data_IF_159401749400
#
_entry.id   IF_159401749400
#
_cell.length_a   1.000
_cell.length_b   1.000
_cell.length_c   1.000
_cell.angle_alpha   90.00
_cell.angle_beta   90.00
_cell.angle_gamma   90.00
#
_symmetry.space_group_name_H-M   'P 1'
#
loop_
_entity.id
_entity.type
_entity.pdbx_description
1 polymer ?
#
# COMPACT_ATOMS: atom_id res chain seq x y z
N UNK A 1 15.04 7.14 -2.15
CA UNK A 1 15.74 6.03 -2.75
C UNK A 1 14.24 5.58 -3.75
N UNK A 2 15.25 5.38 -4.55
CA UNK A 2 14.39 4.98 -6.10
C UNK A 2 13.77 3.78 -6.47
N UNK A 3 12.32 4.12 -6.38
CA UNK A 3 11.27 2.88 -6.48
C UNK A 3 11.96 1.80 -7.32
N UNK A 4 12.91 1.71 -8.02
CA UNK A 4 13.52 0.35 -8.63
C UNK A 4 14.45 -0.42 -8.11
N UNK A 5 15.16 0.22 -7.09
CA UNK A 5 15.76 -0.17 -5.88
C UNK A 5 15.32 -0.63 -4.90
N UNK A 6 14.24 0.23 -4.51
CA UNK A 6 13.25 -0.36 -3.33
C UNK A 6 12.19 -1.96 -3.56
N UNK A 7 12.24 -1.99 -4.71
CA UNK A 7 11.65 -3.21 -5.24
C UNK A 7 12.75 -4.32 -5.28
N UNK A 8 13.88 -3.73 -5.32
CA UNK A 8 14.76 -5.31 -5.62
C UNK A 8 15.11 -5.77 -4.14
N UNK A 9 14.56 -4.53 -3.21
CA UNK A 9 15.07 -4.87 -1.90
C UNK A 9 13.84 -5.80 -1.15
N UNK A 10 12.76 -5.23 -1.35
CA UNK A 10 11.65 -5.19 -1.05
C UNK A 10 11.26 -7.25 -1.32
N UNK A 11 11.91 -7.20 -2.93
CA UNK A 11 11.61 -8.97 -3.21
C UNK A 11 12.67 -9.54 -2.31
N UNK A 12 13.86 -9.52 -1.79
CA UNK A 12 14.92 -9.72 -1.13
C UNK A 12 14.12 -9.88 0.72
N UNK A 13 13.70 -9.13 1.04
CA UNK A 13 12.97 -9.22 2.28
C UNK A 13 12.08 -9.62 2.09
N UNK A 14 11.25 -10.19 1.68
CA UNK A 14 9.98 -10.88 1.24
C UNK A 14 11.02 -12.67 1.22
N UNK A 15 11.54 -13.29 0.57
CA UNK A 15 12.26 -13.76 0.34
C UNK A 15 12.92 -14.84 1.84
N UNK A 16 13.34 -13.50 2.22
CA UNK A 16 14.23 -14.13 3.79
C UNK A 16 13.02 -14.05 4.73
N UNK A 17 12.10 -13.51 4.97
CA UNK A 17 10.83 -13.06 5.67
C UNK A 17 10.33 -14.80 5.80
N UNK A 18 10.14 -14.88 4.20
CA UNK A 18 9.11 -16.34 3.77
C UNK A 18 10.26 -17.58 4.57
N UNK A 19 11.76 -17.81 4.19
CA UNK A 19 12.08 -18.55 4.85
C UNK A 19 12.22 -18.69 6.21
N UNK A 20 12.30 -17.15 7.01
CA UNK A 20 12.45 -17.37 8.42
C UNK A 20 10.78 -17.50 8.86
N UNK A 21 9.97 -16.99 8.66
CA UNK A 21 8.41 -17.16 8.85
C UNK A 21 7.57 -17.96 7.95
N UNK A 22 7.58 -18.91 7.66
CA UNK A 22 6.97 -19.65 6.80
C UNK A 22 5.33 -19.96 7.24
N UNK A 23 4.95 -20.04 8.36
CA UNK A 23 3.43 -20.16 8.60
C UNK A 23 3.05 -19.22 9.12
N UNK A 24 3.31 -17.71 8.73
CA UNK A 24 2.99 -16.42 9.15
C UNK A 24 3.06 -15.48 8.08
N UNK A 25 1.50 -15.12 8.26
CA UNK A 25 1.54 -13.92 8.11
C UNK A 25 1.74 -12.38 7.67
N UNK A 26 2.75 -12.15 6.83
CA UNK A 26 3.76 -10.80 6.83
C UNK A 26 2.96 -9.85 6.23
N UNK A 27 2.40 -8.95 7.60
CA UNK A 27 2.45 -7.36 6.74
C UNK A 27 3.22 -6.20 6.75
N UNK A 28 3.31 -6.08 5.65
CA UNK A 28 4.05 -4.17 5.49
C UNK A 28 3.51 -3.47 5.46
N UNK A 29 3.33 -2.50 6.39
CA UNK A 29 3.37 -0.95 6.59
C UNK A 29 4.29 -0.46 6.14
N UNK A 30 3.47 0.40 5.48
CA UNK A 30 4.11 1.24 4.37
C UNK A 30 3.69 3.07 4.46
N UNK A 31 4.43 4.03 4.43
CA UNK A 31 3.84 5.12 4.56
C UNK A 31 3.20 5.20 3.00
N UNK A 32 2.37 6.68 2.81
CA UNK A 32 1.29 6.87 1.70
C UNK A 32 2.57 7.47 0.60
N UNK A 33 3.72 7.55 0.90
CA UNK A 33 4.38 7.99 -0.20
C UNK A 33 4.48 7.82 -1.71
N UNK A 34 3.98 8.86 -2.85
CA UNK A 34 4.05 8.70 -3.69
C UNK A 34 4.59 7.65 -5.18
N UNK A 35 5.83 7.42 -4.72
CA UNK A 35 6.62 6.57 -5.23
C UNK A 35 6.34 4.76 -4.35
N UNK A 36 5.61 4.68 -3.18
CA UNK A 36 5.59 3.63 -2.83
C UNK A 36 3.74 2.88 -3.55
N UNK A 37 2.85 4.22 -4.07
CA UNK A 37 2.18 4.00 -4.04
C UNK A 37 1.58 3.72 -6.39
N UNK A 38 3.01 3.95 -6.45
CA UNK A 38 3.01 3.84 -8.09
C UNK A 38 2.78 2.19 -8.54
N UNK A 39 1.19 2.48 -9.70
CA UNK A 39 0.92 1.48 -10.28
C UNK A 39 1.88 0.79 -10.88
N UNK A 40 1.47 -0.60 -11.35
CA UNK A 40 2.58 -1.34 -12.59
C UNK A 40 1.91 -0.34 -14.05
N UNK A 41 2.78 0.12 -14.37
CA UNK A 41 2.34 0.90 -15.87
C UNK A 41 1.86 -0.18 -17.12
N UNK A 42 1.71 -1.49 -17.00
CA UNK A 42 1.07 -2.46 -17.68
C UNK A 42 -0.46 -2.26 -16.94
N UNK A 43 -0.84 -2.08 -16.28
CA UNK A 43 -2.41 -1.59 -15.55
C UNK A 43 -2.83 -0.21 -15.94
N UNK A 44 -3.92 -0.54 -16.75
CA UNK A 44 -4.77 0.82 -17.23
C UNK A 44 -4.88 1.62 -16.27
N UNK A 45 -4.68 2.60 -16.08
CA UNK A 45 -5.48 3.80 -15.12
C UNK A 45 -7.12 4.22 -15.24
N UNK A 46 -7.80 3.76 -14.40
CA UNK A 46 -9.20 4.29 -15.17
C UNK A 46 -9.49 5.32 -14.36
N UNK A 47 -8.49 6.38 -13.90
CA UNK A 47 -8.62 7.39 -13.36
C UNK A 47 -8.13 8.39 -14.65
N UNK A 48 -7.64 8.09 -15.72
CA UNK A 48 -6.76 8.87 -16.58
C UNK A 48 -8.22 9.64 -17.29
N UNK A 49 -8.14 11.08 -17.38
CA UNK A 49 -8.83 11.25 -17.86
C UNK A 49 -8.76 11.62 -19.38
N UNK A 50 -7.98 11.02 -20.06
CA UNK A 50 -7.81 10.90 -21.48
C UNK A 50 -7.84 9.26 -21.99
N UNK A 51 -8.52 8.24 -20.84
CA UNK A 51 -8.68 6.92 -21.37
C UNK A 51 -10.12 6.86 -22.18
N UNK A 52 -9.89 6.40 -23.69
CA UNK A 52 -10.79 6.31 -24.28
C UNK A 52 -11.73 4.93 -24.30
N UNK A 53 -12.95 4.99 -24.26
CA UNK A 53 -14.08 3.85 -24.22
C UNK A 53 -13.44 2.05 -24.88
N UNK A 54 -13.00 2.78 -26.45
CA UNK A 54 -12.75 1.45 -26.64
C UNK A 54 -11.34 0.97 -26.15
N UNK A 55 -10.34 1.61 -25.31
CA UNK A 55 -9.70 1.20 -24.20
C UNK A 55 -9.87 0.20 -22.97
N UNK A 56 -10.44 0.87 -22.63
CA UNK A 56 -11.55 0.50 -21.49
C UNK A 56 -12.37 -0.88 -21.36
N UNK A 57 -12.78 -0.93 -22.58
CA UNK A 57 -13.36 -2.34 -23.20
C UNK A 57 -12.71 -3.62 -23.07
N UNK A 58 -11.38 -2.78 -24.29
CA UNK A 58 -10.65 -4.09 -24.39
C UNK A 58 -9.81 -4.55 -23.12
N UNK A 59 -9.59 -3.58 -22.36
CA UNK A 59 -8.94 -4.10 -20.43
C UNK A 59 -9.92 -4.65 -20.09
N UNK A 60 -11.30 -4.29 -19.74
CA UNK A 60 -12.21 -5.07 -19.07
C UNK A 60 -11.93 -6.66 -20.03
N UNK A 61 -12.52 -6.83 -21.22
CA UNK A 61 -12.34 -8.18 -21.99
C UNK A 61 -11.15 -8.49 -21.69
N UNK A 62 -10.03 -8.13 -21.19
CA UNK A 62 -8.61 -8.88 -20.96
C UNK A 62 -8.54 -9.20 -19.26
N UNK A 63 -9.43 -8.45 -18.22
CA UNK A 63 -8.93 -8.49 -16.66
C UNK A 63 -10.29 -8.59 -16.24
N UNK A 64 -11.20 -8.72 -16.62
CA UNK A 64 -12.81 -8.73 -15.73
C UNK A 64 -12.95 -10.58 -15.64
N UNK A 65 -13.33 -11.11 -14.08
CA UNK A 65 -13.30 -12.00 -14.02
C UNK A 65 -14.48 -12.89 -14.76
N UNK A 66 -14.04 -14.10 -15.68
CA UNK A 66 -14.98 -14.92 -16.26
C UNK A 66 -16.42 -15.07 -15.80
N UNK A 67 -16.61 -14.85 -14.45
CA UNK A 67 -18.60 -15.76 -13.79
C UNK A 67 -19.56 -14.28 -14.41
N UNK A 68 -18.50 -13.03 -14.75
CA UNK A 68 -19.05 -11.87 -14.58
C UNK A 68 -19.77 -12.04 -16.40
N UNK A 69 -19.54 -12.71 -17.19
CA UNK A 69 -19.76 -13.03 -18.39
C UNK A 69 -19.43 -11.67 -19.81
N UNK A 70 -18.28 -11.04 -19.10
CA UNK A 70 -17.79 -9.24 -19.86
C UNK A 70 -16.34 -9.86 -20.32
N UNK A 71 -16.46 -10.72 -21.21
CA UNK A 71 -15.25 -11.33 -21.93
C UNK A 71 -15.57 -11.15 -23.53
N UNK A 72 -16.44 -10.51 -23.65
CA UNK A 72 -16.81 -10.83 -25.20
C UNK A 72 -16.88 -8.99 -25.39
N UNK A 73 -16.94 -8.61 -26.76
CA UNK A 73 -17.30 -6.92 -27.01
C UNK A 73 -18.99 -6.79 -26.96
N UNK A 74 -19.34 -7.93 -27.64
CA UNK A 74 -21.13 -8.04 -27.41
C UNK A 74 -21.13 -7.06 -26.12
N UNK A 75 -20.79 -7.47 -24.82
CA UNK A 75 -21.51 -7.36 -23.50
C UNK A 75 -21.27 -5.83 -23.52
N UNK A 76 -20.51 -5.06 -24.29
CA UNK A 76 -20.81 -3.84 -24.08
C UNK A 76 -21.36 -2.73 -24.78
N UNK A 77 -22.02 -3.31 -25.74
CA UNK A 77 -23.32 -2.81 -26.77
C UNK A 77 -24.68 -2.50 -25.78
N UNK A 78 -25.23 -1.66 -26.73
CA UNK A 78 -26.58 -1.29 -26.35
C UNK A 78 -27.00 -1.60 -27.22
N UNK A 79 -28.47 -1.74 -27.33
CA UNK A 79 -30.01 -2.67 -28.19
C UNK A 79 -29.91 -1.95 -29.65
N UNK A 80 -28.88 -0.60 -29.40
CA UNK A 80 -28.46 -0.17 -31.27
C UNK A 80 -26.95 -0.40 -31.92
N UNK A 81 -26.47 -1.28 -31.08
CA UNK A 81 -25.15 -1.76 -31.50
C UNK A 81 -23.88 -1.05 -30.97
N UNK A 82 -24.53 0.21 -30.49
CA UNK A 82 -23.51 1.39 -30.01
C UNK A 82 -22.57 0.85 -28.92
N UNK A 83 -21.75 1.57 -28.94
CA UNK A 83 -20.70 1.12 -27.10
C UNK A 83 -21.76 1.70 -26.42
N UNK A 84 -21.63 0.97 -24.88
CA UNK A 84 -22.31 1.58 -23.88
C UNK A 84 -21.67 3.13 -23.28
N UNK A 85 -22.20 3.97 -22.64
CA UNK A 85 -21.23 5.51 -22.11
C UNK A 85 -20.17 4.94 -21.24
N UNK A 86 -19.00 5.86 -21.79
CA UNK A 86 -17.60 5.68 -21.02
C UNK A 86 -18.22 5.61 -19.12
N UNK A 87 -18.91 6.43 -18.91
CA UNK A 87 -19.20 6.37 -17.66
C UNK A 87 -19.78 5.09 -16.62
N UNK A 88 -20.56 4.50 -17.87
CA UNK A 88 -21.18 3.21 -17.26
C UNK A 88 -20.06 1.89 -16.96
N UNK A 89 -19.64 1.87 -18.57
CA UNK A 89 -18.34 1.06 -18.20
C UNK A 89 -17.39 1.41 -17.54
N UNK A 90 -16.87 2.49 -17.27
CA UNK A 90 -16.11 2.66 -15.81
C UNK A 90 -16.43 2.11 -15.03
N UNK A 91 -18.50 2.45 -14.61
CA UNK A 91 -18.53 2.45 -13.12
C UNK A 91 -18.31 0.33 -13.02
N UNK A 92 -18.82 -0.32 -14.23
CA UNK A 92 -19.12 -1.74 -14.57
C UNK A 92 -17.53 -2.26 -14.14
N UNK A 93 -15.72 -1.53 -14.44
CA UNK A 93 -14.79 -1.57 -14.09
C UNK A 93 -14.62 -1.48 -12.72
N UNK A 94 -14.82 -0.38 -12.22
CA UNK A 94 -14.47 0.17 -10.80
C UNK A 94 -15.34 -1.59 -9.89
N UNK A 95 -16.42 -1.63 -10.23
CA UNK A 95 -17.17 -2.35 -9.49
C UNK A 95 -16.83 -4.13 -9.32
N UNK A 96 -16.44 -4.48 -11.06
CA UNK A 96 -15.88 -5.90 -11.16
C UNK A 96 -14.72 -6.29 -11.11
N UNK A 97 -13.79 -5.81 -11.91
CA UNK A 97 -12.44 -6.09 -11.39
C UNK A 97 -11.72 -5.19 -10.48
N UNK A 98 -11.23 -6.40 -9.37
CA UNK A 98 -10.40 -5.50 -8.38
C UNK A 98 -9.48 -4.51 -8.32
N UNK A 99 -9.45 -4.10 -7.61
CA UNK A 99 -8.45 -2.70 -7.55
C UNK A 99 -6.90 -3.05 -7.65
N UNK A 100 -6.45 -2.68 -8.88
CA UNK A 100 -5.26 -2.69 -9.50
C UNK A 100 -4.08 -2.85 -8.13
N UNK A 101 -3.31 -4.11 -8.08
CA UNK A 101 -2.14 -3.44 -7.21
C UNK A 101 -0.91 -2.54 -7.22
N UNK A 102 -0.52 -1.95 -6.21
CA UNK A 102 1.02 -1.14 -6.67
C UNK A 102 2.02 -2.07 -6.83
N UNK A 103 2.40 -1.55 -7.50
CA UNK A 103 3.71 -2.43 -8.05
C UNK A 103 4.40 -3.42 -6.50
N UNK A 104 4.28 -2.13 -5.02
CA UNK A 104 4.40 -2.99 -3.94
C UNK A 104 3.65 -4.31 -3.60
N UNK A 105 2.58 -4.00 -3.53
CA UNK A 105 1.27 -5.15 -3.79
C UNK A 105 1.93 -6.04 -4.69
N UNK A 106 1.72 -6.12 -5.47
CA UNK A 106 1.91 -7.24 -6.42
C UNK A 106 3.36 -7.81 -6.27
N UNK A 107 4.90 -7.04 -5.99
CA UNK A 107 5.83 -7.69 -5.33
C UNK A 107 5.52 -8.35 -4.02
N UNK A 108 4.66 -8.06 -3.25
CA UNK A 108 4.65 -9.28 -1.74
C UNK A 108 3.48 -10.00 -2.09
N UNK A 109 2.90 -9.91 -3.33
CA UNK A 109 1.99 -10.68 -3.92
C UNK A 109 2.52 -12.31 -4.51
N UNK A 110 3.38 -11.60 -5.18
CA UNK A 110 4.07 -12.77 -6.54
C UNK A 110 5.09 -13.96 -4.61
N UNK A 111 5.74 -12.92 -4.00
CA UNK A 111 7.11 -13.57 -3.43
C UNK A 111 6.47 -14.58 -2.37
N UNK A 112 5.73 -13.72 -1.37
CA UNK A 112 4.78 -14.44 -0.20
C UNK A 112 3.39 -15.11 -1.05
N UNK A 113 2.83 -15.05 -1.63
CA UNK A 113 1.34 -15.63 -2.18
C UNK A 113 0.37 -14.87 -1.75
N UNK A 114 -0.92 -14.69 -2.41
CA UNK A 114 -1.78 -13.56 -2.24
C UNK A 114 -2.64 -13.67 -0.74
N UNK A 115 -2.55 -14.75 0.06
CA UNK A 115 -2.59 -15.09 1.50
C UNK A 115 -1.80 -14.92 2.52
N UNK A 116 -0.27 -14.70 2.45
CA UNK A 116 0.69 -14.60 3.07
C UNK A 116 1.33 -13.15 3.21
N UNK A 117 0.56 -12.60 1.93
CA UNK A 117 1.58 -11.04 2.16
C UNK A 117 0.37 -10.04 1.72
N UNK A 118 0.94 -9.24 2.59
CA UNK A 118 -0.20 -8.06 2.46
C UNK A 118 0.76 -6.73 2.83
N UNK A 119 -0.25 -5.57 2.06
CA UNK A 119 0.42 -4.46 2.37
C UNK A 119 -0.55 -3.46 2.88
N UNK A 120 0.19 -2.36 3.93
CA UNK A 120 -1.15 -1.52 4.35
C UNK A 120 -0.38 -0.33 4.74
N UNK A 121 -0.90 0.41 3.50
CA UNK A 121 -0.46 2.14 3.78
C UNK A 121 -1.20 2.55 4.83
N UNK A 122 -0.58 3.60 5.30
CA UNK A 122 -0.66 4.71 6.52
C UNK A 122 -1.77 5.72 5.92
N UNK A 123 -2.42 6.38 6.65
CA UNK A 123 -3.56 7.54 6.19
C UNK A 123 -2.22 8.60 5.06
N UNK A 124 -2.85 9.39 4.46
CA UNK A 124 -1.28 10.70 3.84
C UNK A 124 -1.09 11.64 4.83
N UNK A 125 -0.07 12.12 5.25
CA UNK A 125 0.25 13.06 6.25
C UNK A 125 0.46 12.26 7.86
N UNK A 126 0.04 11.42 7.94
CA UNK A 126 -0.13 10.69 9.62
C UNK A 126 1.24 9.99 9.74
N UNK A 127 2.25 10.62 9.88
CA UNK A 127 3.37 10.14 10.31
C UNK A 127 3.35 9.23 11.89
N UNK A 128 2.57 9.85 12.42
CA UNK A 128 2.88 8.79 13.54
C UNK A 128 2.15 7.53 13.85
N UNK A 129 1.43 6.99 12.59
CA UNK A 129 0.80 5.86 12.84
C UNK A 129 1.59 4.67 11.84
N UNK A 130 3.09 4.86 11.55
CA UNK A 130 4.12 4.31 11.70
C UNK A 130 5.50 4.11 12.37
N UNK A 131 5.54 3.12 12.87
CA UNK A 131 6.41 2.62 14.08
C UNK A 131 7.75 2.71 13.80
N UNK A 132 8.28 3.03 12.60
CA UNK A 132 9.32 3.18 12.02
C UNK A 132 9.97 4.95 12.49
N UNK A 133 8.99 5.53 12.39
CA UNK A 133 9.36 7.03 12.27
C UNK A 133 9.81 7.36 14.08
N UNK A 134 9.42 6.15 14.88
CA UNK A 134 9.85 7.06 16.54
C UNK A 134 11.30 6.24 16.37
N UNK A 135 11.82 4.92 15.51
CA UNK A 135 12.74 4.32 15.85
C UNK A 135 14.25 5.58 15.05
N UNK A 136 13.46 6.45 13.98
CA UNK A 136 13.62 7.17 13.14
C UNK A 136 14.06 8.67 13.85
N UNK A 137 13.30 9.10 14.53
CA UNK A 137 13.21 10.17 15.86
C UNK A 137 14.07 9.75 17.23
N UNK A 138 14.26 8.55 17.64
CA UNK A 138 15.55 8.09 18.77
C UNK A 138 16.93 7.94 17.90
N UNK A 139 17.00 7.40 16.48
CA UNK A 139 18.37 7.58 15.63
C UNK A 139 18.82 9.19 15.70
N UNK A 140 17.59 10.14 15.32
CA UNK A 140 18.19 11.54 15.04
C UNK A 140 18.73 11.95 16.61
N UNK A 141 17.94 11.53 17.30
CA UNK A 141 17.95 12.46 18.77
C UNK A 141 19.63 11.91 19.61
N UNK A 142 19.61 10.29 19.20
CA UNK A 142 20.94 9.93 19.64
C UNK A 142 22.14 10.53 18.89
N UNK A 143 22.20 10.26 17.26
CA UNK A 143 23.19 11.57 16.45
C UNK A 143 23.64 12.60 16.83
N UNK A 144 21.94 13.18 17.48
CA UNK A 144 22.37 14.85 17.88
C UNK A 144 23.32 14.88 19.29
N UNK A 145 22.93 13.80 20.38
CA UNK A 145 23.99 14.03 21.53
C UNK A 145 25.18 13.55 21.24
N UNK A 146 25.35 11.95 20.61
CA UNK A 146 26.80 11.81 20.56
C UNK A 146 27.81 12.32 19.24
N UNK A 147 27.27 13.36 18.20
CA UNK A 147 27.58 13.89 17.37
C UNK A 147 28.68 14.68 17.84
N UNK A 148 30.11 14.12 17.71
CA UNK A 148 31.37 15.11 17.31
C UNK A 148 31.74 14.71 16.13
N UNK A 149 32.04 15.59 15.66
CA UNK A 149 32.21 15.95 14.64
C UNK A 149 32.55 15.23 13.44
N UNK A 150 33.27 13.80 13.88
CA UNK A 150 34.40 13.10 12.93
C UNK A 150 33.81 11.40 12.69
N UNK A 151 32.72 11.09 12.82
CA UNK A 151 32.12 9.99 12.22
C UNK A 151 31.31 9.75 11.18
N UNK A 152 31.37 8.79 10.22
CA UNK A 152 30.63 8.53 9.22
C UNK A 152 29.31 8.16 9.36
N UNK A 153 27.78 9.39 8.72
CA UNK A 153 26.96 8.39 9.21
C UNK A 153 26.29 7.17 9.55
N UNK A 154 26.88 6.53 7.85
CA UNK A 154 26.43 4.99 7.79
C UNK A 154 26.55 3.89 9.38
N UNK A 155 28.03 4.80 9.91
CA UNK A 155 28.85 4.08 10.69
C UNK A 155 27.89 4.36 12.11
N UNK A 156 27.60 5.27 12.32
CA UNK A 156 27.03 5.89 13.39
C UNK A 156 25.45 4.66 13.36
N UNK A 157 24.70 4.93 11.93
CA UNK A 157 23.34 4.18 12.01
C UNK A 157 23.50 2.64 12.26
N UNK A 158 24.44 2.03 11.65
CA UNK A 158 24.81 1.01 11.91
C UNK A 158 24.87 0.32 13.62
N UNK A 159 25.92 1.28 14.07
CA UNK A 159 26.34 0.99 15.31
C UNK A 159 24.78 1.30 16.49
N UNK A 160 23.99 2.55 15.91
CA UNK A 160 22.21 2.75 16.44
C UNK A 160 21.92 1.66 16.45
N UNK A 161 21.77 0.99 15.10
CA UNK A 161 20.65 -0.01 14.84
C UNK A 161 21.12 -1.55 15.64
N UNK A 162 22.91 -1.90 15.98
CA UNK A 162 22.45 -3.00 16.66
C UNK A 162 22.70 -3.22 18.27
N UNK A 163 21.78 -1.97 19.10
CA UNK A 163 21.81 -1.54 20.31
C UNK A 163 20.55 -1.43 20.22
N UNK A 164 19.83 -1.59 19.00
CA UNK A 164 18.16 -1.55 19.12
C UNK A 164 17.52 -3.01 19.87
N UNK A 165 16.97 -3.20 20.85
CA UNK A 165 16.79 -4.51 21.21
C UNK A 165 15.09 -4.70 20.69
N UNK A 166 14.47 -5.98 20.68
CA UNK A 166 13.21 -6.52 20.54
C UNK A 166 12.10 -5.54 21.30
N UNK A 167 12.50 -5.80 22.46
CA UNK A 167 10.92 -4.95 23.29
C UNK A 167 11.30 -3.62 22.80
N UNK A 168 12.12 -2.49 22.22
CA UNK A 168 12.14 -1.00 21.80
C UNK A 168 11.33 -1.45 20.52
N UNK A 169 11.20 -2.61 19.93
CA UNK A 169 10.39 -2.18 18.54
C UNK A 169 9.30 -2.64 18.54
N UNK A 170 8.68 -3.41 19.64
CA UNK A 170 7.40 -3.63 20.38
C UNK A 170 6.69 -2.68 21.02
N UNK A 171 7.62 -1.75 21.66
CA UNK A 171 7.43 -0.70 22.37
C UNK A 171 6.84 0.62 21.19
N UNK A 172 7.54 0.45 20.13
CA UNK A 172 7.02 1.32 18.99
C UNK A 172 5.65 1.20 17.97
N UNK A 173 5.72 -0.49 18.16
CA UNK A 173 4.63 -0.97 18.04
C UNK A 173 3.31 -0.42 18.60
N UNK A 174 3.01 -0.66 20.18
CA UNK A 174 1.99 -0.24 20.70
C UNK A 174 1.70 0.85 21.06
N UNK A 175 3.07 1.89 21.10
CA UNK A 175 2.39 3.40 20.82
C UNK A 175 1.82 3.78 19.55
N UNK A 176 2.46 3.48 18.77
CA UNK A 176 1.65 3.68 17.33
C UNK A 176 0.42 2.99 17.25
N UNK A 177 -0.26 1.89 17.54
CA UNK A 177 -1.14 1.65 17.65
C UNK A 177 -2.33 1.90 18.86
N UNK A 178 -2.42 2.15 19.52
CA UNK A 178 -2.40 3.08 21.00
C UNK A 178 -3.29 4.48 20.30
N UNK A 179 -2.31 4.86 19.24
CA UNK A 179 -2.72 6.17 18.79
C UNK A 179 -3.48 5.95 17.43
N UNK A 180 -3.46 5.09 16.86
CA UNK A 180 -4.47 5.05 15.56
C UNK A 180 -5.80 4.25 16.21
N UNK A 181 -5.74 3.69 16.82
CA UNK A 181 -6.88 3.35 18.07
C UNK A 181 -7.74 4.46 18.71
N UNK A 182 -6.90 5.55 19.46
CA UNK A 182 -7.58 6.62 19.70
C UNK A 182 -8.04 7.60 18.80
N UNK A 183 -7.61 7.72 17.52
CA UNK A 183 -8.10 7.87 16.39
C UNK A 183 -9.52 7.72 15.84
N UNK A 184 -9.34 6.11 16.05
CA UNK A 184 -10.56 5.89 15.17
C UNK A 184 -11.98 5.30 16.50
N UNK A 185 -11.62 5.97 17.65
CA UNK A 185 -12.26 5.87 18.65
C UNK A 185 -13.08 7.64 18.20
N UNK A 186 -12.25 8.37 18.43
CA UNK A 186 -12.96 9.72 18.09
C UNK A 186 -13.68 9.80 16.79
N UNK A 187 -13.29 8.88 15.83
CA UNK A 187 -13.97 9.39 14.42
C UNK A 187 -15.54 8.49 14.49
N UNK A 188 -15.33 7.35 15.12
CA UNK A 188 -16.85 6.39 15.31
C UNK A 188 -17.39 7.46 16.70
N UNK A 189 -17.12 8.10 17.34
CA UNK A 189 -17.85 9.06 18.27
C UNK A 189 -18.68 9.96 17.21
N UNK A 190 -17.56 10.87 16.33
CA UNK A 190 -17.86 12.05 15.51
C UNK A 190 -19.46 11.42 14.60
N UNK A 191 -19.07 10.33 14.29
CA UNK A 191 -20.07 9.90 13.37
C UNK A 191 -21.46 8.93 14.06
N UNK A 192 -21.54 8.42 15.10
CA UNK A 192 -22.05 8.58 16.11
C UNK A 192 -23.09 9.79 16.27
N UNK A 193 -22.58 10.81 16.67
CA UNK A 193 -22.82 12.03 17.03
C UNK A 193 -23.65 12.77 15.98
N UNK A 194 -23.45 12.18 14.56
CA UNK A 194 -23.70 12.92 13.25
C UNK A 194 -25.21 12.43 13.20
N UNK A 195 -25.24 11.33 13.15
CA UNK A 195 -26.62 10.47 12.56
C UNK A 195 -26.97 10.19 14.15
N UNK A 196 -27.52 10.85 14.99
CA UNK A 196 -28.29 11.38 16.09
C UNK A 196 -28.40 12.88 15.62
N UNK A 197 -27.97 13.54 15.08
CA UNK A 197 -28.67 15.22 14.79
C UNK A 197 -29.12 15.42 13.28
N UNK A 198 -29.50 13.77 12.86
CA UNK A 198 -30.09 13.64 11.39
C UNK A 198 -31.47 12.98 11.81
#
# INVERSE_FOLDING_TARGET
>A
MNSKKFLVWLRKTCKFLKGKFPDRTIVFHQDNASYHRKKNPEYLDLWDKNLKTGDLVNWMIANCPPEFGMDDYEAYLDENDDLLPHNEILSMALSMVPNHPTMIEQVVREELGRWKGRVEFTPPYWPQCVSVELLWQNLKSDFRMQHKKTGKVPDHVKKFLSVVKPEDVENFWRHTDEFCMKIADKHEATLTELEISL
#
